data_IF_093231169667
#
_entry.id   IF_093231169667
#
_cell.length_a   1.000
_cell.length_b   1.000
_cell.length_c   1.000
_cell.angle_alpha   90.00
_cell.angle_beta   90.00
_cell.angle_gamma   90.00
#
_symmetry.space_group_name_H-M   'P 1'
#
loop_
_entity.id
_entity.type
_entity.pdbx_description
1 polymer ?
#
# COMPACT_ATOMS: atom_id res chain seq x y z
N UNK A 1 12.97 19.67 15.52
CA UNK A 1 12.74 19.07 14.46
C UNK A 1 11.71 18.23 14.92
N UNK A 2 10.65 18.03 14.01
CA UNK A 2 10.07 16.92 14.22
C UNK A 2 10.59 15.59 13.09
N UNK A 3 10.05 14.62 14.30
CA UNK A 3 10.37 13.49 13.92
C UNK A 3 10.17 12.83 12.57
N UNK A 4 10.41 11.75 12.13
CA UNK A 4 9.41 11.46 10.73
C UNK A 4 8.49 10.43 11.01
N UNK A 5 8.41 9.92 11.88
CA UNK A 5 6.67 9.48 12.28
C UNK A 5 5.42 10.26 12.77
N UNK A 6 6.02 11.60 13.17
CA UNK A 6 5.22 12.72 13.58
C UNK A 6 4.83 13.65 12.23
N UNK A 7 5.79 13.46 10.98
CA UNK A 7 5.25 14.06 9.51
C UNK A 7 4.45 12.78 9.12
N UNK A 8 4.52 12.10 9.41
CA UNK A 8 4.16 10.61 8.45
C UNK A 8 2.32 10.61 9.14
N UNK A 9 1.99 10.78 10.29
CA UNK A 9 0.92 11.14 10.97
C UNK A 9 -0.09 12.71 10.91
N UNK A 10 0.97 13.46 10.51
CA UNK A 10 0.57 14.82 10.12
C UNK A 10 -0.30 14.46 8.58
N UNK A 11 0.27 14.23 7.86
CA UNK A 11 0.00 13.59 6.73
C UNK A 11 -1.49 12.80 6.42
N UNK A 12 -1.44 11.84 7.51
CA UNK A 12 -2.67 10.77 7.46
C UNK A 12 -3.96 11.68 8.17
N UNK A 13 -4.07 12.91 8.76
CA UNK A 13 -4.96 13.92 9.16
C UNK A 13 -5.78 14.67 7.86
N UNK A 14 -6.84 14.59 7.54
CA UNK A 14 -7.47 14.99 6.72
C UNK A 14 -8.65 15.78 7.18
N UNK A 15 -9.07 16.96 7.68
CA UNK A 15 -10.41 17.59 7.89
C UNK A 15 -10.87 17.37 6.24
N UNK A 16 -12.08 17.51 6.41
CA UNK A 16 -13.30 18.02 5.81
C UNK A 16 -12.87 19.28 5.67
N UNK A 17 -13.01 19.96 3.93
CA UNK A 17 -12.95 21.51 3.42
C UNK A 17 -14.01 22.21 4.10
N UNK A 18 -15.26 21.13 4.43
CA UNK A 18 -16.80 22.06 4.31
C UNK A 18 -17.09 21.98 6.14
N UNK A 19 -16.29 21.93 6.92
CA UNK A 19 -16.84 21.08 8.23
C UNK A 19 -16.20 21.88 9.47
N UNK A 20 -16.77 22.66 10.04
CA UNK A 20 -16.64 23.50 11.31
C UNK A 20 -15.76 22.23 12.40
N UNK A 21 -14.76 22.25 13.50
CA UNK A 21 -14.66 21.21 13.95
C UNK A 21 -15.58 21.25 15.05
N UNK A 22 -16.86 20.10 15.53
CA UNK A 22 -17.09 20.25 16.37
C UNK A 22 -16.77 19.58 17.29
N UNK A 23 -16.62 20.73 18.80
CA UNK A 23 -15.78 21.01 19.93
C UNK A 23 -15.47 19.04 20.43
N UNK A 24 -16.67 18.25 20.56
CA UNK A 24 -16.77 16.92 20.76
C UNK A 24 -15.93 15.97 19.81
N UNK A 25 -15.59 15.99 18.72
CA UNK A 25 -15.19 14.98 17.55
C UNK A 25 -13.43 14.97 18.14
N UNK A 26 -13.24 13.54 17.99
CA UNK A 26 -11.55 13.62 18.65
C UNK A 26 -10.94 13.50 17.14
N UNK A 27 -9.99 14.22 17.68
CA UNK A 27 -8.79 14.56 16.82
C UNK A 27 -8.22 12.99 15.58
N UNK A 28 -8.81 11.73 16.26
CA UNK A 28 -8.50 11.00 15.39
C UNK A 28 -9.49 10.46 14.69
N UNK A 29 -10.49 10.79 14.99
CA UNK A 29 -11.62 10.61 13.50
C UNK A 29 -11.21 11.22 12.81
N UNK A 30 -10.24 11.94 12.07
CA UNK A 30 -9.96 12.21 11.01
C UNK A 30 -8.58 11.57 10.46
N UNK A 31 -8.34 11.48 11.39
CA UNK A 31 -6.95 10.49 11.04
C UNK A 31 -7.62 8.69 9.76
N UNK A 32 -6.97 9.49 8.38
CA UNK A 32 -7.03 8.24 7.62
C UNK A 32 -6.13 6.86 7.66
N UNK A 33 -6.66 5.92 7.69
CA UNK A 33 -5.61 4.39 7.83
C UNK A 33 -4.48 4.73 6.80
N UNK A 34 -3.47 3.97 7.57
CA UNK A 34 -2.18 3.71 6.61
C UNK A 34 -1.56 2.51 5.81
N UNK A 35 -1.93 2.51 4.93
CA UNK A 35 -1.66 1.05 4.17
C UNK A 35 -2.33 0.56 3.03
N UNK A 36 -1.72 -0.73 2.43
CA UNK A 36 -2.48 -0.95 1.02
C UNK A 36 -2.97 -1.73 0.48
N UNK A 37 -3.42 -2.08 -0.13
CA UNK A 37 -4.52 -3.23 -1.18
C UNK A 37 -3.41 -3.88 -1.64
N UNK A 38 -3.44 -5.63 -1.34
CA UNK A 38 -2.79 -6.33 -1.79
C UNK A 38 -3.36 -7.44 -2.86
N UNK A 39 -3.04 -7.54 -3.64
CA UNK A 39 -3.49 -8.79 -4.70
C UNK A 39 -3.25 -9.92 -4.90
N UNK A 40 -3.25 -11.20 -5.09
CA UNK A 40 -2.32 -11.58 -5.05
C UNK A 40 -3.47 -12.21 -6.52
N UNK A 41 -2.69 -13.18 -7.91
CA UNK A 41 -3.29 -13.12 -8.87
C UNK A 41 -2.92 -14.67 -9.26
N UNK A 42 -1.73 -15.26 -8.65
CA UNK A 42 -1.23 -16.43 -8.68
C UNK A 42 -1.57 -17.89 -7.70
N UNK A 43 -1.98 -18.88 -8.40
CA UNK A 43 -2.58 -19.76 -7.56
C UNK A 43 -2.03 -21.03 -7.65
N UNK A 44 -1.29 -21.43 -7.14
CA UNK A 44 -0.20 -22.98 -7.22
C UNK A 44 0.11 -23.17 -6.05
N UNK A 45 0.88 -24.34 -5.92
CA UNK A 45 0.72 -24.41 -4.11
C UNK A 45 1.60 -24.45 -3.88
N UNK A 46 3.40 -24.31 -4.59
CA UNK A 46 3.52 -23.38 -4.07
C UNK A 46 3.99 -21.27 -3.93
N UNK A 47 3.19 -20.97 -4.52
CA UNK A 47 2.67 -19.98 -4.50
C UNK A 47 1.90 -19.46 -2.91
N UNK A 48 1.48 -20.47 -3.21
CA UNK A 48 0.51 -20.47 -1.42
C UNK A 48 1.44 -20.37 -0.28
N UNK A 49 2.52 -21.09 -0.53
CA UNK A 49 3.47 -20.88 1.07
C UNK A 49 4.31 -19.54 0.65
N UNK A 50 4.71 -18.91 -0.64
CA UNK A 50 5.04 -17.83 -0.86
C UNK A 50 4.25 -16.60 -0.63
N UNK A 51 2.96 -16.55 -0.78
CA UNK A 51 1.84 -15.94 -0.20
C UNK A 51 2.03 -15.56 1.24
N UNK A 52 1.41 -17.03 2.45
CA UNK A 52 1.50 -16.35 3.65
C UNK A 52 3.04 -16.27 3.85
N UNK A 53 4.33 -16.63 3.48
CA UNK A 53 5.38 -15.75 3.73
C UNK A 53 5.68 -14.18 3.45
N UNK A 54 4.58 -13.63 2.24
CA UNK A 54 4.61 -12.01 2.40
C UNK A 54 3.85 -12.11 2.58
N UNK A 55 2.95 -12.37 3.18
CA UNK A 55 1.81 -11.78 4.17
C UNK A 55 2.58 -11.43 5.34
N UNK A 56 3.52 -12.47 6.49
CA UNK A 56 4.13 -12.57 7.28
C UNK A 56 5.04 -10.87 7.29
N UNK A 57 6.21 -11.30 6.37
CA UNK A 57 7.25 -10.44 6.27
C UNK A 57 6.65 -8.86 6.10
N UNK A 58 5.55 -8.44 5.03
CA UNK A 58 4.90 -6.84 4.97
C UNK A 58 4.43 -6.17 6.11
N UNK A 59 3.88 -7.28 7.00
CA UNK A 59 3.22 -7.05 7.76
C UNK A 59 4.15 -7.00 9.18
N UNK A 60 5.48 -7.81 8.97
CA UNK A 60 6.84 -7.69 9.94
C UNK A 60 6.96 -6.65 10.17
N UNK A 61 7.69 -5.58 8.31
CA UNK A 61 8.29 -4.48 8.22
C UNK A 61 7.35 -3.73 8.13
N UNK A 62 6.01 -3.07 8.07
CA UNK A 62 6.10 -2.34 8.40
C UNK A 62 5.78 -1.95 9.81
N UNK A 63 5.21 -3.08 10.95
CA UNK A 63 5.55 -3.00 11.99
C UNK A 63 7.13 -2.48 12.56
N UNK A 64 8.03 -2.86 12.11
CA UNK A 64 9.29 -2.73 12.45
C UNK A 64 9.72 -0.93 11.86
N UNK A 65 9.49 -0.67 10.91
CA UNK A 65 9.50 0.61 10.29
C UNK A 65 8.99 1.79 11.05
N UNK A 66 7.38 1.27 11.55
CA UNK A 66 7.08 2.00 12.36
C UNK A 66 7.33 2.08 13.93
N UNK A 67 7.54 0.82 14.16
CA UNK A 67 8.18 0.57 15.93
C UNK A 67 9.70 1.67 15.62
N UNK A 68 10.70 1.24 15.05
CA UNK A 68 11.56 2.02 15.03
C UNK A 68 11.92 3.54 14.71
N UNK A 69 10.87 4.35 14.14
CA UNK A 69 10.76 5.93 14.00
C UNK A 69 11.43 6.49 15.09
N UNK A 70 11.85 7.36 14.83
CA UNK A 70 12.49 8.30 16.11
C UNK A 70 11.44 9.72 16.48
N UNK A 71 10.58 8.50 17.35
CA UNK A 71 9.34 9.27 17.87
C UNK A 71 8.72 8.94 18.99
N UNK A 72 7.90 9.86 19.55
CA UNK A 72 7.11 9.13 21.20
C UNK A 72 6.52 8.07 20.77
N UNK A 73 6.66 7.23 22.29
CA UNK A 73 6.02 6.22 22.23
C UNK A 73 4.39 5.86 21.89
N UNK A 74 3.77 6.97 21.85
CA UNK A 74 2.43 7.19 21.73
C UNK A 74 2.07 7.61 19.94
N UNK A 75 3.07 8.36 19.66
CA UNK A 75 3.07 9.02 18.29
C UNK A 75 3.19 7.07 17.71
N UNK A 76 4.09 6.06 18.20
CA UNK A 76 3.96 5.59 16.97
C UNK A 76 2.93 4.06 17.30
N UNK A 77 2.78 4.32 18.59
CA UNK A 77 1.21 3.26 19.24
C UNK A 77 0.36 3.41 18.01
N UNK A 78 -0.03 4.86 17.69
CA UNK A 78 -0.48 5.39 17.08
C UNK A 78 -1.03 5.74 15.43
N UNK A 79 0.62 5.24 14.99
CA UNK A 79 0.44 4.60 13.64
C UNK A 79 0.57 3.39 13.21
N UNK A 80 0.48 2.42 14.18
CA UNK A 80 0.55 1.15 13.97
C UNK A 80 -0.91 0.97 14.58
N UNK A 81 -1.54 1.23 14.95
CA UNK A 81 -3.26 0.62 15.11
C UNK A 81 -3.75 1.69 13.93
N UNK A 82 -3.48 2.37 13.17
CA UNK A 82 -3.96 3.14 11.53
C UNK A 82 -2.88 2.04 10.83
N UNK A 83 -2.32 1.27 10.62
CA UNK A 83 -1.81 0.25 10.03
C UNK A 83 -3.32 -0.43 9.42
N UNK A 84 -3.06 -0.72 7.67
CA UNK A 84 -4.27 -1.58 7.06
C UNK A 84 -3.70 -2.09 6.12
N UNK A 85 -3.39 -3.28 6.16
CA UNK A 85 -2.55 -3.71 4.81
C UNK A 85 -3.89 -5.06 4.60
N UNK A 86 -4.20 -4.64 3.21
CA UNK A 86 -5.40 -5.71 2.61
C UNK A 86 -5.10 -6.33 2.31
N UNK A 87 -5.21 -7.77 2.56
CA UNK A 87 -4.68 -8.77 1.70
C UNK A 87 -5.74 -9.25 0.77
N UNK A 88 -6.26 -9.57 -0.49
CA UNK A 88 -7.29 -9.96 -1.09
C UNK A 88 -6.53 -11.26 -2.11
N UNK A 89 -7.08 -12.42 -1.80
CA UNK A 89 -6.51 -13.54 -2.71
C UNK A 89 -7.84 -14.20 -2.98
N UNK A 90 -9.01 -13.59 -3.52
CA UNK A 90 -9.89 -14.54 -3.99
C UNK A 90 -9.73 -15.30 -4.87
N UNK A 91 -9.81 -16.50 -5.70
CA UNK A 91 -9.31 -17.18 -6.43
C UNK A 91 -10.50 -17.20 -8.00
N UNK A 92 -11.27 -17.37 -7.43
CA UNK A 92 -12.80 -17.35 -8.38
C UNK A 92 -12.51 -16.10 -9.19
N UNK A 93 -12.16 -14.36 -8.66
CA UNK A 93 -11.92 -13.34 -8.59
C UNK A 93 -11.13 -12.49 -9.31
N UNK A 94 -9.59 -13.28 -8.92
CA UNK A 94 -8.22 -12.61 -9.49
C UNK A 94 -7.18 -13.49 -10.16
N UNK A 95 -7.54 -14.97 -9.89
CA UNK A 95 -6.49 -16.25 -10.75
C UNK A 95 -6.17 -15.77 -12.40
N UNK A 96 -5.22 -15.36 -12.20
CA UNK A 96 -4.71 -15.47 -13.64
C UNK A 96 -5.08 -13.90 -13.95
N UNK A 97 -5.50 -12.99 -13.41
CA UNK A 97 -5.85 -11.48 -13.79
C UNK A 97 -4.28 -10.61 -13.95
N UNK A 98 -4.43 -9.91 -15.20
CA UNK A 98 -3.41 -8.62 -15.65
C UNK A 98 -3.95 -7.49 -14.66
N UNK A 99 -2.67 -7.15 -14.65
CA UNK A 99 -2.31 -5.64 -14.30
C UNK A 99 -3.61 -4.40 -14.39
N UNK A 100 -3.76 -4.83 -15.49
CA UNK A 100 -5.20 -4.34 -16.22
C UNK A 100 -6.25 -4.29 -15.72
N UNK A 101 -6.84 -5.59 -15.17
CA UNK A 101 -8.17 -6.04 -14.86
C UNK A 101 -7.98 -6.13 -13.62
N UNK A 102 -6.79 -6.22 -12.63
CA UNK A 102 -6.61 -6.00 -11.16
C UNK A 102 -6.90 -4.51 -10.88
N UNK A 103 -6.61 -3.68 -11.97
CA UNK A 103 -6.79 -2.13 -11.75
C UNK A 103 -8.69 -2.11 -11.85
N UNK A 104 -9.16 -2.26 -13.04
CA UNK A 104 -10.29 -2.21 -12.55
C UNK A 104 -11.47 -2.64 -11.49
N UNK A 105 -10.99 -3.66 -11.14
CA UNK A 105 -11.14 -3.89 -9.46
C UNK A 105 -11.19 -3.36 -8.40
N UNK A 106 -9.82 -2.79 -8.45
CA UNK A 106 -9.17 -1.69 -7.44
C UNK A 106 -9.97 -0.48 -7.32
N UNK A 107 -10.55 -0.17 -8.58
CA UNK A 107 -11.39 1.27 -8.94
C UNK A 107 -13.13 1.08 -8.35
N UNK A 108 -13.36 -0.28 -9.08
CA UNK A 108 -14.64 -0.45 -8.35
C UNK A 108 -14.91 -1.23 -7.48
N UNK A 109 -13.94 -1.20 -6.10
CA UNK A 109 -13.90 -1.27 -4.71
C UNK A 109 -14.83 -2.36 -5.00
N UNK A 110 -14.63 -3.35 -5.42
CA UNK A 110 -15.52 -5.04 -5.24
C UNK A 110 -14.23 -5.92 -4.11
N UNK A 111 -15.26 -6.02 -3.26
CA UNK A 111 -14.65 -6.89 -1.83
C UNK A 111 -14.55 -6.08 -1.16
N UNK A 112 -13.69 -5.10 -0.87
CA UNK A 112 -13.99 -3.56 0.26
C UNK A 112 -13.70 -2.66 -0.38
N UNK A 113 -13.58 -1.31 0.18
CA UNK A 113 -13.14 0.00 0.19
C UNK A 113 -11.72 -0.13 0.62
N UNK A 114 -10.83 0.12 -0.66
CA UNK A 114 -9.27 0.15 -0.50
C UNK A 114 -9.01 1.86 0.69
N UNK A 115 -7.81 0.92 1.55
CA UNK A 115 -7.75 2.10 2.49
C UNK A 115 -7.08 3.37 2.47
N UNK A 116 -6.45 3.48 1.16
CA UNK A 116 -5.73 4.78 0.60
C UNK A 116 -6.84 5.39 -0.82
N UNK A 117 -8.00 4.64 -1.41
CA UNK A 117 -9.15 5.19 -2.03
C UNK A 117 -9.20 6.73 -2.42
N UNK A 118 -9.25 7.37 -1.13
CA UNK A 118 -9.52 8.84 -0.71
C UNK A 118 -8.23 9.52 -1.09
N UNK A 119 -7.16 8.98 -0.81
CA UNK A 119 -5.93 9.71 -1.41
C UNK A 119 -5.44 10.30 -2.47
N UNK A 120 -5.79 11.36 -3.41
CA UNK A 120 -5.47 11.26 -4.54
C UNK A 120 -4.32 11.16 -5.08
N UNK A 121 -3.19 11.13 -4.46
CA UNK A 121 -1.64 11.08 -4.94
C UNK A 121 -0.84 9.30 -4.18
N UNK A 122 -2.15 8.70 -3.81
CA UNK A 122 -1.16 7.44 -3.31
C UNK A 122 -2.63 6.67 -3.48
N UNK A 123 -2.95 6.34 -4.34
CA UNK A 123 -3.88 5.14 -5.47
C UNK A 123 -3.25 4.57 -5.70
N UNK A 124 -2.47 3.77 -4.93
CA UNK A 124 -1.39 2.54 -5.42
C UNK A 124 -1.97 1.86 -4.48
N UNK A 125 -2.00 0.24 -5.31
CA UNK A 125 -2.16 -1.18 -4.98
C UNK A 125 -1.24 -1.90 -5.16
N UNK A 126 -0.56 -2.79 -4.62
CA UNK A 126 0.15 -3.83 -4.81
C UNK A 126 0.23 -5.34 -5.25
N UNK A 127 0.77 -5.48 -6.40
CA UNK A 127 0.19 -6.86 -6.54
C UNK A 127 1.38 -8.39 -6.65
N UNK A 128 0.96 -9.14 -5.98
CA UNK A 128 1.67 -10.22 -6.07
C UNK A 128 1.36 -11.32 -7.25
N UNK A 129 1.99 -10.95 -8.52
CA UNK A 129 1.66 -12.24 -10.09
C UNK A 129 2.70 -12.98 -9.84
N UNK A 130 2.34 -14.00 -10.85
CA UNK A 130 3.18 -15.29 -10.33
C UNK A 130 5.05 -14.71 -10.49
N UNK A 131 5.18 -13.95 -10.63
CA UNK A 131 6.86 -13.39 -10.84
C UNK A 131 7.43 -12.86 -9.15
N UNK A 132 6.52 -12.35 -8.47
CA UNK A 132 6.82 -11.92 -7.25
C UNK A 132 6.90 -13.30 -6.23
N UNK A 133 5.47 -14.17 -6.82
CA UNK A 133 5.56 -15.87 -5.90
C UNK A 133 6.40 -16.68 -6.50
N UNK A 134 7.09 -16.82 -7.54
CA UNK A 134 7.66 -17.51 -7.72
C UNK A 134 9.15 -17.70 -7.27
N UNK A 135 9.80 -16.41 -6.82
CA UNK A 135 10.70 -16.12 -6.61
C UNK A 135 12.28 -16.18 -7.53
N UNK A 136 11.95 -15.94 -8.81
CA UNK A 136 12.50 -15.81 -9.36
C UNK A 136 13.57 -14.40 -9.69
N UNK A 137 12.63 -13.64 -9.08
CA UNK A 137 14.23 -12.66 -8.23
C UNK A 137 14.84 -13.52 -7.32
N UNK A 138 15.74 -14.05 -7.99
CA UNK A 138 17.01 -14.32 -7.27
C UNK A 138 17.60 -13.63 -6.13
N UNK A 139 16.88 -12.99 -5.27
CA UNK A 139 17.19 -12.59 -3.71
C UNK A 139 15.85 -13.28 -3.06
N UNK A 140 16.26 -14.01 -1.66
CA UNK A 140 15.16 -14.75 -0.84
C UNK A 140 14.64 -13.37 -0.32
N UNK A 141 13.47 -13.09 -0.20
CA UNK A 141 12.49 -12.44 0.95
C UNK A 141 13.10 -12.12 1.96
N UNK A 142 14.10 -11.47 1.82
CA UNK A 142 15.75 -11.53 3.26
C UNK A 142 16.21 -10.12 3.02
N UNK A 143 15.17 -9.38 3.89
CA UNK A 143 15.10 -7.86 4.24
C UNK A 143 14.76 -6.91 3.42
N UNK A 144 14.57 -7.27 1.96
CA UNK A 144 14.03 -5.67 1.32
C UNK A 144 12.66 -6.57 0.77
N UNK A 145 11.60 -6.12 1.23
CA UNK A 145 10.49 -6.64 1.00
C UNK A 145 9.97 -5.82 -0.81
N UNK A 146 10.51 -6.25 -2.16
CA UNK A 146 10.05 -5.79 -3.18
C UNK A 146 9.03 -6.62 -3.67
N UNK A 147 7.86 -5.61 -4.00
CA UNK A 147 6.56 -6.09 -4.18
C UNK A 147 6.21 -4.79 -5.65
N UNK A 148 5.46 -5.70 -6.43
CA UNK A 148 4.91 -4.82 -7.86
C UNK A 148 4.17 -3.67 -7.13
N UNK A 149 4.12 -2.00 -7.27
CA UNK A 149 2.90 -1.37 -7.09
C UNK A 149 2.54 -1.52 -8.35
N UNK A 150 1.00 -0.41 -8.15
CA UNK A 150 0.59 -0.18 -9.21
C UNK A 150 -0.26 1.29 -8.87
N UNK A 151 0.00 2.21 -9.60
CA UNK A 151 -0.70 3.82 -9.67
C UNK A 151 -1.89 3.30 -10.60
N UNK A 152 -3.09 2.98 -9.62
CA UNK A 152 -4.72 3.02 -10.10
C UNK A 152 -5.01 4.34 -10.82
N UNK A 153 -4.86 5.94 -10.74
CA UNK A 153 -4.99 6.60 -11.55
C UNK A 153 -4.20 7.21 -12.65
N UNK A 154 -3.60 5.91 -12.79
CA UNK A 154 -2.32 6.14 -14.32
C UNK A 154 -3.29 6.32 -15.40
N UNK A 155 -3.51 7.46 -16.20
CA UNK A 155 -3.89 7.57 -17.26
C UNK A 155 -2.85 7.99 -18.16
N UNK A 156 -2.59 6.84 -19.13
CA UNK A 156 -1.20 6.86 -19.98
C UNK A 156 -1.57 8.22 -20.61
N UNK A 157 -0.14 8.89 -20.36
CA UNK A 157 -0.22 10.78 -21.06
C UNK A 157 0.06 10.41 -22.43
N UNK A 158 -0.78 11.26 -23.05
CA UNK A 158 -0.72 11.71 -24.69
C UNK A 158 1.05 11.57 -24.84
N UNK A 159 1.47 10.86 -25.41
CA UNK A 159 3.07 10.44 -25.55
C UNK A 159 3.70 11.94 -26.27
N UNK A 160 2.87 13.15 -26.18
CA UNK A 160 3.43 14.03 -27.08
C UNK A 160 4.28 15.27 -26.08
N UNK A 161 4.15 14.79 -24.46
CA UNK A 161 4.83 15.65 -24.00
C UNK A 161 5.79 14.70 -23.25
N UNK A 162 7.39 15.43 -23.93
CA UNK A 162 8.32 15.05 -23.41
C UNK A 162 8.80 15.47 -21.87
N UNK A 163 9.14 14.54 -21.36
CA UNK A 163 9.42 14.57 -19.86
C UNK A 163 11.00 13.84 -19.60
N UNK A 164 11.52 14.12 -18.44
CA UNK A 164 13.07 13.80 -18.87
C UNK A 164 13.32 12.33 -17.86
N UNK A 165 12.54 12.17 -17.33
CA UNK A 165 11.99 11.09 -16.62
C UNK A 165 11.14 9.61 -17.45
N UNK A 166 11.29 8.56 -17.01
CA UNK A 166 11.57 7.24 -17.33
C UNK A 166 9.27 7.27 -16.98
N UNK A 167 8.04 7.64 -17.52
CA UNK A 167 6.75 6.93 -16.90
C UNK A 167 6.89 5.95 -16.69
N UNK A 168 6.59 5.91 -15.62
CA UNK A 168 6.58 4.46 -15.34
C UNK A 168 4.79 4.03 -14.70
N UNK A 169 3.60 2.76 -15.58
CA UNK A 169 2.85 2.39 -15.10
C UNK A 169 2.58 1.30 -13.89
N UNK A 170 4.11 0.90 -13.72
CA UNK A 170 4.45 0.23 -12.44
C UNK A 170 5.85 -0.16 -12.38
N UNK A 171 6.12 -0.53 -10.78
CA UNK A 171 7.64 -0.76 -10.67
C UNK A 171 7.34 -1.78 -9.31
N UNK A 172 8.70 -1.87 -9.12
CA UNK A 172 9.21 -2.69 -8.02
C UNK A 172 9.63 -1.55 -6.44
N UNK A 173 8.61 -1.39 -5.55
CA UNK A 173 8.83 -0.92 -4.75
C UNK A 173 9.70 -1.69 -3.26
N UNK A 174 10.58 -0.94 -2.81
CA UNK A 174 10.71 -1.68 -1.76
C UNK A 174 10.14 -0.64 -0.33
N UNK A 175 9.77 -1.69 0.82
CA UNK A 175 8.77 -1.07 1.82
C UNK A 175 9.46 -0.11 2.66
N UNK A 176 9.30 0.89 3.19
CA UNK A 176 10.15 1.56 4.36
C UNK A 176 9.22 2.83 4.87
N UNK A 177 9.38 3.30 5.90
CA UNK A 177 8.39 4.22 6.57
C UNK A 177 7.79 5.07 5.42
N UNK A 178 8.51 5.84 4.78
CA UNK A 178 7.93 7.00 3.81
C UNK A 178 7.51 6.14 2.79
N UNK A 179 7.34 5.47 2.31
CA UNK A 179 7.03 3.97 0.99
C UNK A 179 5.69 3.58 1.88
N UNK A 180 4.68 4.60 3.23
CA UNK A 180 3.75 4.38 3.85
C UNK A 180 2.96 5.74 3.79
#
# INVERSE_FOLDING_TARGET
MSGLASSVLSDLYHLPKDRDLLLSESEDSFLQPLGYTIYRTCYTPQSDEAWEALKRELSQTFHDAIANADSSSEIVQKLLSLVKLDFRSDPNLLNGLDIHQVREIYMSSTGSEPPNKHKAWRRIFLLADEEVLSGELNQPIKYDAHIKYVQSDFDAPDLTVKRREPIRYFGWMKMRLWSL
#
